data_IF_892462647189
#
_entry.id   IF_892462647189
#
_cell.length_a   1.000
_cell.length_b   1.000
_cell.length_c   1.000
_cell.angle_alpha   90.00
_cell.angle_beta   90.00
_cell.angle_gamma   90.00
#
_symmetry.space_group_name_H-M   'P 1'
#
loop_
_entity.id
_entity.type
_entity.pdbx_description
1 polymer ?
#
# COMPACT_ATOMS: atom_id res chain seq x y z
N UNK A 1 14.80 -11.11 -35.87
CA UNK A 1 15.57 -12.46 -35.10
C UNK A 1 14.53 -12.40 -34.06
N UNK A 2 13.58 -13.32 -33.95
CA UNK A 2 12.29 -13.48 -32.87
C UNK A 2 13.25 -14.28 -31.53
N UNK A 3 13.36 -13.54 -30.62
CA UNK A 3 14.06 -14.93 -29.51
C UNK A 3 12.93 -15.78 -29.48
N UNK A 4 12.80 -16.90 -29.23
CA UNK A 4 12.22 -17.80 -29.22
C UNK A 4 11.51 -17.63 -27.56
N UNK A 5 10.90 -17.71 -26.96
CA UNK A 5 10.00 -17.77 -25.86
C UNK A 5 10.40 -19.59 -24.94
N UNK A 6 11.47 -19.41 -23.96
CA UNK A 6 11.54 -20.60 -23.28
C UNK A 6 10.30 -21.01 -23.01
N UNK A 7 10.01 -22.03 -22.83
CA UNK A 7 8.60 -22.44 -22.86
C UNK A 7 8.75 -22.79 -21.16
N UNK A 8 7.23 -22.52 -20.18
CA UNK A 8 6.91 -22.84 -18.89
C UNK A 8 6.98 -23.88 -18.84
N UNK A 9 6.70 -24.56 -16.92
CA UNK A 9 6.57 -25.43 -16.56
C UNK A 9 5.62 -26.33 -17.13
N UNK A 10 4.71 -25.95 -17.39
CA UNK A 10 3.23 -26.36 -17.45
C UNK A 10 3.34 -26.70 -19.35
N UNK A 11 3.75 -26.26 -20.14
CA UNK A 11 3.94 -26.50 -21.42
C UNK A 11 5.38 -27.73 -21.84
N UNK A 12 6.41 -27.78 -20.68
CA UNK A 12 7.19 -28.58 -20.63
C UNK A 12 6.34 -30.05 -20.52
N UNK A 13 5.47 -29.96 -19.14
CA UNK A 13 5.00 -31.26 -18.93
C UNK A 13 3.92 -31.78 -19.69
N UNK A 14 3.23 -30.79 -20.32
CA UNK A 14 2.09 -30.69 -21.18
C UNK A 14 2.95 -32.16 -22.36
N UNK A 15 3.96 -31.61 -22.93
CA UNK A 15 4.37 -31.82 -24.28
C UNK A 15 5.40 -33.99 -23.66
N UNK A 16 5.97 -33.87 -22.14
CA UNK A 16 6.11 -35.15 -21.69
C UNK A 16 5.41 -36.07 -22.01
N UNK A 17 3.45 -35.64 -21.36
CA UNK A 17 2.41 -36.39 -21.29
C UNK A 17 2.35 -36.60 -22.98
N UNK A 18 2.30 -36.48 -23.76
CA UNK A 18 1.69 -36.24 -25.04
C UNK A 18 2.87 -37.27 -25.67
N UNK A 19 4.36 -37.04 -25.36
CA UNK A 19 5.33 -37.85 -25.75
C UNK A 19 5.19 -39.32 -25.00
N UNK A 20 4.17 -39.64 -23.99
CA UNK A 20 4.65 -40.74 -22.67
C UNK A 20 3.14 -41.48 -23.31
N UNK A 21 1.87 -40.82 -24.12
CA UNK A 21 1.09 -40.95 -24.34
C UNK A 21 1.12 -41.65 -25.96
N UNK A 22 1.80 -41.05 -26.53
CA UNK A 22 2.53 -41.98 -27.90
C UNK A 22 2.93 -43.20 -28.10
N UNK A 23 3.95 -42.88 -27.27
CA UNK A 23 4.82 -44.43 -26.64
C UNK A 23 3.92 -45.49 -25.79
N UNK A 24 2.79 -45.13 -25.21
CA UNK A 24 2.34 -45.81 -24.88
C UNK A 24 0.95 -46.37 -25.77
N UNK A 25 0.83 -45.88 -26.77
CA UNK A 25 0.03 -46.06 -27.89
C UNK A 25 1.03 -46.77 -29.09
N UNK A 26 1.92 -46.58 -29.49
CA UNK A 26 2.93 -47.46 -30.23
C UNK A 26 3.65 -48.74 -29.50
N UNK A 27 3.57 -48.95 -28.09
CA UNK A 27 3.93 -50.46 -27.07
C UNK A 27 2.99 -51.31 -27.03
N UNK A 28 1.86 -51.16 -27.36
CA UNK A 28 0.75 -52.28 -27.48
C UNK A 28 0.81 -52.85 -25.86
N UNK A 29 -0.55 -53.41 -25.47
CA UNK A 29 -1.11 -54.35 -24.17
C UNK A 29 0.09 -55.07 -23.28
N UNK A 30 0.97 -54.86 -23.50
CA UNK A 30 2.45 -55.84 -22.63
C UNK A 30 2.17 -55.14 -21.33
N UNK A 31 1.63 -55.36 -20.71
CA UNK A 31 1.12 -55.26 -18.86
C UNK A 31 2.33 -55.63 -18.18
N UNK A 32 3.73 -55.47 -18.28
CA UNK A 32 5.21 -55.70 -17.43
C UNK A 32 5.80 -54.73 -17.43
N UNK A 33 5.31 -53.55 -18.12
CA UNK A 33 5.97 -52.28 -18.52
C UNK A 33 5.68 -51.11 -17.31
N UNK A 34 4.83 -50.55 -16.43
CA UNK A 34 4.04 -50.29 -15.85
C UNK A 34 5.17 -49.49 -15.15
N UNK A 35 5.92 -50.11 -14.22
CA UNK A 35 6.52 -49.40 -13.18
C UNK A 35 7.46 -48.94 -13.67
N UNK A 36 8.27 -49.40 -14.66
CA UNK A 36 9.64 -48.89 -15.10
C UNK A 36 8.78 -47.48 -15.88
N UNK A 37 7.33 -47.30 -16.48
CA UNK A 37 7.40 -45.97 -17.09
C UNK A 37 7.26 -44.95 -16.14
N UNK A 38 6.65 -45.57 -15.04
CA UNK A 38 5.91 -44.69 -14.02
C UNK A 38 7.78 -43.74 -13.53
N UNK A 39 8.52 -44.79 -13.59
CA UNK A 39 9.84 -44.13 -13.07
C UNK A 39 10.72 -43.04 -14.13
N UNK A 40 10.35 -43.62 -15.33
CA UNK A 40 11.31 -42.86 -16.49
C UNK A 40 10.46 -41.56 -16.62
N UNK A 41 8.59 -41.41 -16.31
CA UNK A 41 8.10 -40.25 -16.20
C UNK A 41 8.62 -39.31 -15.18
N UNK A 42 8.99 -40.10 -14.13
CA UNK A 42 9.28 -39.26 -12.92
C UNK A 42 10.64 -39.01 -13.05
N UNK A 43 11.51 -39.17 -13.82
CA UNK A 43 12.86 -39.06 -14.19
C UNK A 43 13.32 -37.87 -15.15
N UNK A 44 12.27 -37.85 -15.84
CA UNK A 44 12.26 -36.68 -16.66
C UNK A 44 11.25 -35.75 -16.25
N UNK A 45 10.38 -35.97 -15.48
CA UNK A 45 10.01 -34.56 -14.61
C UNK A 45 10.63 -34.00 -14.11
N UNK A 46 11.97 -34.88 -12.93
CA UNK A 46 12.91 -34.54 -12.25
C UNK A 46 13.65 -33.62 -13.30
N UNK A 47 14.30 -34.00 -14.14
CA UNK A 47 15.05 -33.48 -15.13
C UNK A 47 14.66 -32.28 -15.71
N UNK A 48 13.87 -32.19 -16.12
CA UNK A 48 12.71 -30.64 -16.26
C UNK A 48 12.67 -29.95 -15.32
N UNK A 49 12.32 -30.30 -14.35
CA UNK A 49 12.30 -29.59 -12.82
C UNK A 49 14.13 -28.93 -12.46
N UNK A 50 14.52 -29.98 -13.06
CA UNK A 50 16.16 -29.68 -12.75
C UNK A 50 17.16 -28.95 -13.82
N UNK A 51 16.28 -28.52 -14.78
CA UNK A 51 17.09 -28.11 -15.94
C UNK A 51 18.21 -26.68 -15.57
N UNK A 52 19.63 -27.03 -14.52
CA UNK A 52 19.87 -26.32 -14.05
C UNK A 52 20.80 -25.09 -15.10
N UNK A 53 20.42 -23.73 -14.48
CA UNK A 53 21.24 -22.79 -15.34
C UNK A 53 20.40 -21.70 -16.24
N UNK A 54 19.11 -22.17 -16.71
CA UNK A 54 18.17 -21.22 -17.39
C UNK A 54 17.17 -20.46 -16.44
N UNK A 55 16.47 -19.33 -16.84
CA UNK A 55 15.58 -18.24 -16.03
C UNK A 55 14.55 -19.20 -16.48
N UNK A 56 14.06 -19.69 -15.66
CA UNK A 56 12.56 -20.47 -16.19
C UNK A 56 11.87 -19.59 -16.19
N UNK A 57 11.24 -18.69 -16.53
CA UNK A 57 9.82 -17.65 -15.97
C UNK A 57 8.04 -18.44 -15.81
N UNK A 58 8.32 -18.63 -14.43
CA UNK A 58 7.64 -19.71 -13.86
C UNK A 58 6.12 -18.16 -14.05
N UNK A 59 4.81 -18.92 -13.93
CA UNK A 59 3.69 -18.77 -13.66
C UNK A 59 2.61 -19.47 -13.04
N UNK A 60 1.41 -18.62 -12.40
CA UNK A 60 0.62 -18.92 -11.61
C UNK A 60 -0.14 -20.41 -12.07
N UNK A 61 -0.03 -20.50 -13.16
CA UNK A 61 -0.36 -21.87 -13.87
C UNK A 61 0.59 -23.14 -13.71
N UNK A 62 2.32 -23.14 -13.29
CA UNK A 62 2.70 -23.75 -13.35
C UNK A 62 2.92 -24.39 -11.99
N UNK A 63 2.07 -23.44 -10.84
CA UNK A 63 2.19 -23.69 -9.68
C UNK A 63 0.85 -25.05 -9.26
N UNK A 64 -0.15 -24.44 -10.58
CA UNK A 64 -0.80 -26.06 -10.25
C UNK A 64 -0.68 -27.12 -10.89
N UNK A 65 0.63 -26.95 -12.17
CA UNK A 65 0.87 -28.16 -12.60
C UNK A 65 1.84 -29.67 -11.89
N UNK A 66 2.72 -28.13 -10.96
CA UNK A 66 3.55 -29.05 -9.70
C UNK A 66 2.55 -29.67 -8.52
N UNK A 67 1.31 -29.23 -8.52
CA UNK A 67 0.54 -29.39 -7.37
C UNK A 67 0.17 -30.83 -8.23
N UNK A 68 -0.30 -31.04 -9.56
CA UNK A 68 -1.33 -32.00 -9.90
C UNK A 68 0.05 -33.21 -9.66
N UNK A 69 1.61 -32.68 -10.07
CA UNK A 69 2.49 -33.80 -10.22
C UNK A 69 2.50 -34.48 -8.45
N UNK A 70 2.61 -33.40 -7.73
CA UNK A 70 2.96 -34.05 -6.65
C UNK A 70 1.56 -34.92 -5.40
N UNK A 71 0.37 -34.81 -6.28
CA UNK A 71 -0.57 -35.73 -5.95
C UNK A 71 -0.30 -37.08 -6.49
N UNK A 72 0.36 -36.98 -7.69
CA UNK A 72 0.51 -38.43 -8.94
C UNK A 72 1.49 -39.20 -8.10
N UNK A 73 2.88 -37.95 -8.03
CA UNK A 73 3.95 -39.19 -7.42
C UNK A 73 3.92 -38.93 -5.90
N UNK A 74 3.20 -38.39 -5.25
CA UNK A 74 3.24 -38.63 -3.24
C UNK A 74 4.22 -37.56 -2.82
N UNK A 75 3.95 -37.59 -1.58
CA UNK A 75 5.18 -36.46 -0.38
C UNK A 75 6.41 -36.53 -0.88
N UNK A 76 7.16 -37.41 -1.03
CA UNK A 76 8.38 -38.10 -1.12
C UNK A 76 8.90 -36.98 -2.51
N UNK A 77 8.21 -36.86 -3.17
CA UNK A 77 8.47 -36.03 -4.81
C UNK A 77 8.16 -34.78 -4.79
N UNK A 78 6.88 -34.25 -3.67
CA UNK A 78 6.82 -33.01 -3.14
C UNK A 78 8.44 -32.23 -2.54
N UNK A 79 9.29 -33.01 -1.50
CA UNK A 79 9.63 -32.43 -1.11
C UNK A 79 11.50 -32.71 -1.47
N UNK A 80 11.55 -33.61 -2.49
CA UNK A 80 12.79 -33.78 -3.23
C UNK A 80 12.76 -32.85 -4.33
N UNK A 81 11.94 -32.37 -4.96
CA UNK A 81 11.95 -31.58 -6.40
C UNK A 81 10.80 -30.65 -6.10
N UNK A 82 9.50 -30.42 -6.00
CA UNK A 82 8.60 -29.31 -6.14
C UNK A 82 9.42 -28.25 -5.24
N UNK A 83 9.22 -28.33 -4.24
CA UNK A 83 10.09 -27.34 -2.80
C UNK A 83 10.71 -26.91 -2.56
N UNK A 84 11.79 -27.48 -3.43
CA UNK A 84 13.49 -27.05 -3.75
C UNK A 84 13.36 -25.70 -5.10
N UNK A 85 12.23 -26.03 -5.84
CA UNK A 85 12.48 -25.40 -6.83
C UNK A 85 11.04 -24.51 -6.93
N UNK A 86 9.77 -24.71 -5.82
CA UNK A 86 9.04 -23.20 -5.37
C UNK A 86 9.98 -22.17 -4.31
N UNK A 87 10.41 -22.68 -3.40
CA UNK A 87 12.07 -21.78 -2.59
C UNK A 87 12.90 -20.98 -4.22
N UNK A 88 13.14 -21.30 -5.03
CA UNK A 88 14.10 -20.78 -6.23
C UNK A 88 13.33 -19.93 -6.76
N UNK A 89 11.92 -19.77 -6.64
CA UNK A 89 11.35 -18.81 -7.11
C UNK A 89 9.98 -17.95 -6.50
N UNK A 90 10.52 -18.07 -4.98
CA UNK A 90 9.76 -17.41 -3.87
C UNK A 90 9.57 -15.97 -4.04
N UNK A 91 10.57 -15.41 -4.76
CA UNK A 91 10.47 -13.89 -4.96
C UNK A 91 9.04 -13.44 -6.30
N UNK A 92 8.78 -14.76 -6.93
CA UNK A 92 7.62 -14.23 -7.84
C UNK A 92 6.28 -14.81 -7.02
N UNK A 93 5.69 -13.45 -6.74
CA UNK A 93 4.66 -13.29 -5.86
C UNK A 93 3.12 -14.20 -5.94
N UNK A 94 3.08 -14.17 -7.43
CA UNK A 94 1.70 -14.79 -8.25
C UNK A 94 1.63 -15.95 -8.38
N UNK A 95 2.98 -17.03 -8.35
CA UNK A 95 3.72 -17.88 -8.93
C UNK A 95 3.60 -18.53 -7.35
N UNK A 96 3.89 -17.96 -6.29
CA UNK A 96 3.83 -18.63 -4.65
C UNK A 96 2.72 -18.52 -4.24
N UNK A 97 1.85 -17.51 -4.15
CA UNK A 97 0.60 -17.32 -3.75
C UNK A 97 -0.41 -18.40 -4.40
N UNK A 98 -0.13 -18.56 -5.64
CA UNK A 98 -1.00 -19.48 -6.35
C UNK A 98 -0.70 -20.88 -6.01
N UNK A 99 0.65 -21.70 -5.79
CA UNK A 99 1.42 -22.70 -5.42
C UNK A 99 0.69 -23.12 -3.94
N UNK A 100 0.91 -22.19 -2.71
CA UNK A 100 0.49 -22.34 -1.50
C UNK A 100 -1.36 -22.44 -1.55
N UNK A 101 -1.96 -21.59 -2.26
CA UNK A 101 -3.38 -21.97 -2.33
C UNK A 101 -3.59 -22.86 -3.23
N UNK A 102 -2.96 -23.61 -4.10
CA UNK A 102 -2.97 -25.36 -4.36
C UNK A 102 -2.54 -25.75 -3.45
N UNK A 103 -1.99 -25.80 -2.91
CA UNK A 103 -1.59 -27.01 -1.77
C UNK A 103 -2.37 -26.61 -0.64
N UNK A 104 -2.77 -26.13 -0.35
CA UNK A 104 -3.70 -25.88 0.38
C UNK A 104 -5.18 -26.44 0.19
N UNK A 105 -5.77 -26.42 -0.58
CA UNK A 105 -6.66 -26.97 -1.36
C UNK A 105 -6.86 -28.66 -1.67
N UNK A 106 -4.81 -28.92 -1.88
CA UNK A 106 -4.36 -31.04 -1.89
C UNK A 106 -5.00 -30.71 -0.21
N UNK A 107 -4.79 -30.33 0.69
CA UNK A 107 -4.77 -30.66 1.86
C UNK A 107 -6.46 -30.89 2.41
N UNK A 108 -7.02 -29.99 1.57
CA UNK A 108 -8.66 -30.22 2.21
C UNK A 108 -9.00 -31.24 1.10
N UNK A 109 -8.77 -31.38 0.33
CA UNK A 109 -9.23 -32.42 -0.85
C UNK A 109 -8.30 -33.74 -0.54
N UNK A 110 -7.81 -34.51 0.84
CA UNK A 110 -7.21 -35.20 1.10
C UNK A 110 -6.19 -36.11 0.19
N UNK A 111 -5.81 -35.37 -0.19
CA UNK A 111 -4.70 -35.28 -1.35
C UNK A 111 -3.20 -35.54 -1.04
N UNK A 112 -3.08 -35.03 -0.14
CA UNK A 112 -1.96 -34.59 0.54
C UNK A 112 -2.09 -34.43 2.10
N UNK A 113 -1.06 -35.40 3.41
CA UNK A 113 -1.33 -35.40 4.38
C UNK A 113 -0.98 -33.82 4.62
N UNK A 114 -2.08 -33.53 5.71
CA UNK A 114 -2.53 -32.26 6.13
C UNK A 114 -1.15 -31.75 7.12
N UNK A 115 -0.74 -32.69 7.77
CA UNK A 115 0.49 -32.75 8.51
C UNK A 115 1.87 -31.76 7.19
N UNK A 116 2.09 -32.71 6.40
CA UNK A 116 2.82 -32.40 4.99
C UNK A 116 2.37 -31.23 4.58
N UNK A 117 1.34 -30.80 4.09
CA UNK A 117 0.81 -29.43 3.98
C UNK A 117 1.21 -28.32 4.58
N UNK A 118 0.71 -28.59 5.87
CA UNK A 118 1.55 -27.46 7.09
C UNK A 118 2.54 -27.17 7.20
N UNK A 119 3.76 -28.26 6.73
CA UNK A 119 5.37 -28.22 6.96
C UNK A 119 5.54 -27.08 5.66
N UNK A 120 5.05 -27.86 4.62
CA UNK A 120 5.40 -26.90 3.45
C UNK A 120 4.67 -25.62 2.99
N UNK A 121 3.59 -25.47 3.84
CA UNK A 121 3.09 -23.89 3.68
C UNK A 121 3.74 -23.24 4.32
N UNK A 122 4.22 -23.56 5.86
CA UNK A 122 5.49 -22.83 6.72
C UNK A 122 6.08 -22.45 5.84
N UNK A 123 7.32 -23.78 5.73
CA UNK A 123 8.29 -23.37 5.13
C UNK A 123 8.44 -22.45 3.67
N UNK A 124 7.88 -22.83 2.92
CA UNK A 124 7.79 -21.36 1.80
C UNK A 124 7.17 -20.14 2.16
N UNK A 125 6.14 -19.88 3.12
CA UNK A 125 6.08 -18.84 3.82
C UNK A 125 7.02 -17.81 4.50
N UNK A 126 7.71 -18.73 5.12
CA UNK A 126 8.92 -18.51 5.90
C UNK A 126 9.70 -17.64 4.83
N UNK A 127 10.19 -17.91 4.20
CA UNK A 127 10.70 -17.62 2.75
C UNK A 127 9.89 -16.16 1.97
N UNK A 128 8.96 -16.32 1.73
CA UNK A 128 7.85 -14.80 1.14
C UNK A 128 8.05 -13.68 2.25
N UNK A 129 7.40 -14.18 3.69
CA UNK A 129 7.12 -13.32 4.34
C UNK A 129 8.59 -11.92 4.35
N UNK A 130 9.70 -12.27 4.51
CA UNK A 130 10.87 -11.35 4.65
C UNK A 130 11.26 -9.99 3.48
N UNK A 131 10.64 -10.92 2.21
CA UNK A 131 10.39 -10.16 0.74
C UNK A 131 9.47 -9.42 0.63
N UNK A 132 8.39 -9.54 1.12
CA UNK A 132 7.06 -8.75 1.39
C UNK A 132 6.90 -7.49 1.03
N UNK A 133 7.15 -6.88 0.02
CA UNK A 133 6.93 -5.34 -0.02
C UNK A 133 5.52 -4.88 -0.65
N UNK A 134 5.11 -4.10 0.19
CA UNK A 134 3.69 -3.31 -0.04
C UNK A 134 3.55 -2.11 -0.97
N UNK A 135 3.00 -2.17 -2.09
CA UNK A 135 2.98 -1.67 -3.27
C UNK A 135 3.48 -0.36 -3.12
N UNK A 136 4.22 0.38 -3.95
CA UNK A 136 4.99 1.80 -4.55
C UNK A 136 4.66 2.05 -5.61
N UNK A 137 3.28 2.56 -5.47
CA UNK A 137 2.72 3.07 -7.11
C UNK A 137 3.43 4.05 -7.73
N UNK A 138 4.72 4.53 -7.22
CA UNK A 138 5.34 5.93 -7.94
C UNK A 138 5.78 5.65 -9.67
N UNK A 139 5.18 4.60 -9.83
CA UNK A 139 5.52 4.64 -11.58
C UNK A 139 4.33 5.46 -12.65
N UNK A 140 4.16 6.57 -12.53
CA UNK A 140 3.00 7.22 -13.23
C UNK A 140 2.46 8.48 -13.37
N UNK A 141 3.26 9.23 -11.97
CA UNK A 141 3.93 10.99 -12.27
C UNK A 141 5.03 10.64 -13.91
N UNK A 142 4.44 11.16 -14.59
CA UNK A 142 5.62 12.08 -15.64
C UNK A 142 5.97 13.09 -14.84
N UNK A 143 7.19 12.65 -14.35
CA UNK A 143 7.86 14.41 -14.05
C UNK A 143 7.36 15.44 -15.02
N UNK A 144 7.22 16.18 -14.53
CA UNK A 144 7.05 17.37 -15.55
C UNK A 144 8.20 17.42 -16.02
N UNK A 145 8.22 17.00 -17.54
CA UNK A 145 9.27 17.20 -18.46
C UNK A 145 9.69 18.72 -18.17
N UNK A 146 11.23 18.66 -17.35
CA UNK A 146 11.82 20.11 -17.56
C UNK A 146 12.30 20.37 -18.85
N UNK A 147 11.54 20.96 -19.66
CA UNK A 147 11.63 21.41 -21.06
C UNK A 147 12.97 22.63 -21.23
N UNK A 148 13.80 22.97 -20.43
CA UNK A 148 14.66 23.49 -19.96
C UNK A 148 16.15 22.41 -20.45
N UNK A 149 16.03 21.07 -20.91
CA UNK A 149 16.98 20.08 -21.33
C UNK A 149 17.32 20.05 -22.51
N UNK A 150 16.42 20.77 -23.61
CA UNK A 150 16.57 20.54 -25.00
C UNK A 150 17.46 21.16 -25.40
N UNK A 151 19.11 21.66 -24.81
CA UNK A 151 20.12 22.49 -25.69
C UNK A 151 21.17 22.41 -24.55
N UNK A 152 21.95 20.55 -24.86
CA UNK A 152 23.51 20.40 -25.22
C UNK A 152 23.32 19.45 -25.38
N UNK A 153 23.99 18.97 -26.75
CA UNK A 153 24.91 18.13 -27.53
C UNK A 153 24.34 16.74 -27.23
N UNK A 154 24.11 16.15 -28.33
CA UNK A 154 25.55 15.14 -29.26
C UNK A 154 26.21 14.22 -28.30
N UNK A 155 26.01 13.08 -28.24
CA UNK A 155 27.37 12.19 -27.75
C UNK A 155 26.89 11.28 -26.15
N UNK A 156 25.98 10.59 -26.51
CA UNK A 156 25.92 8.97 -25.89
C UNK A 156 25.50 8.01 -26.32
N UNK A 157 25.18 7.52 -27.42
CA UNK A 157 24.37 6.62 -28.20
C UNK A 157 24.93 5.54 -28.14
N UNK A 158 26.53 5.00 -27.19
CA UNK A 158 27.31 4.36 -27.36
C UNK A 158 27.61 3.40 -26.26
N UNK A 159 26.78 3.52 -25.27
CA UNK A 159 27.32 3.20 -23.76
C UNK A 159 25.74 2.88 -22.97
N UNK A 160 24.67 2.17 -23.12
CA UNK A 160 23.73 2.05 -21.88
C UNK A 160 23.13 0.75 -22.44
N UNK A 161 23.78 -0.59 -22.57
CA UNK A 161 23.92 -2.03 -22.26
C UNK A 161 23.58 -2.28 -20.90
N UNK A 162 22.79 -2.27 -20.50
CA UNK A 162 22.04 -2.63 -19.00
C UNK A 162 20.35 -2.55 -19.21
N UNK A 163 19.66 -2.94 -19.88
CA UNK A 163 18.17 -2.85 -19.70
C UNK A 163 18.49 -4.15 -18.53
N UNK A 164 18.26 -4.08 -17.33
CA UNK A 164 17.76 -4.85 -16.05
C UNK A 164 16.56 -5.22 -16.70
N UNK A 165 16.44 -6.49 -16.56
CA UNK A 165 15.26 -6.71 -17.41
C UNK A 165 14.30 -7.06 -16.58
N UNK A 166 13.02 -6.12 -16.56
CA UNK A 166 11.64 -5.79 -16.33
C UNK A 166 11.03 -6.52 -16.06
N UNK A 167 11.53 -7.37 -14.71
CA UNK A 167 10.35 -8.06 -14.02
C UNK A 167 9.37 -7.19 -13.45
N UNK A 168 8.14 -7.47 -14.16
CA UNK A 168 6.89 -6.42 -13.80
C UNK A 168 6.52 -6.74 -12.19
N UNK A 169 6.16 -5.22 -11.29
CA UNK A 169 6.34 -4.99 -10.34
C UNK A 169 6.03 -6.30 -9.19
N UNK A 170 7.25 -6.14 -8.14
CA UNK A 170 6.68 -7.80 -6.98
C UNK A 170 5.62 -7.38 -6.08
N UNK A 171 4.15 -7.25 -6.77
CA UNK A 171 3.42 -6.59 -5.89
C UNK A 171 2.35 -7.62 -5.36
N UNK A 172 2.74 -7.92 -4.29
CA UNK A 172 1.14 -8.59 -3.09
C UNK A 172 -0.01 -7.73 -3.28
N UNK A 173 -1.19 -8.31 -4.04
CA UNK A 173 -2.15 -7.60 -3.53
C UNK A 173 -3.13 -7.84 -2.32
N UNK A 174 -4.33 -6.65 -1.82
CA UNK A 174 -4.48 -7.14 -0.09
C UNK A 174 -5.63 -8.56 -0.18
N UNK A 175 -6.09 -8.55 -2.00
CA UNK A 175 -6.32 -10.31 -1.86
C UNK A 175 -5.55 -11.18 -1.67
N UNK A 176 -4.65 -11.12 -2.05
CA UNK A 176 -3.57 -12.13 -2.08
C UNK A 176 -3.08 -12.67 -0.56
N UNK A 177 -2.88 -11.24 -0.06
CA UNK A 177 -2.69 -11.10 1.59
C UNK A 177 -3.60 -11.98 2.43
N UNK A 178 -5.19 -11.56 1.99
CA UNK A 178 -5.90 -11.91 2.98
C UNK A 178 -6.40 -13.38 2.91
N UNK A 179 -6.19 -14.28 1.30
CA UNK A 179 -5.92 -15.27 0.88
C UNK A 179 -4.85 -16.35 2.19
N UNK A 180 -3.79 -15.82 1.77
CA UNK A 180 -2.86 -16.08 2.78
C UNK A 180 -3.38 -16.41 4.35
N UNK A 181 -3.39 -15.25 4.76
CA UNK A 181 -4.25 -15.18 6.07
C UNK A 181 -5.25 -15.96 6.59
N UNK A 182 -6.03 -16.35 5.90
CA UNK A 182 -7.47 -17.50 5.89
C UNK A 182 -6.61 -18.46 5.64
N UNK A 183 -5.74 -18.88 4.97
CA UNK A 183 -5.11 -20.57 5.40
C UNK A 183 -4.61 -20.22 6.25
N UNK A 184 -3.78 -19.79 6.69
CA UNK A 184 -2.66 -19.81 7.85
C UNK A 184 -3.41 -19.82 9.02
N UNK A 185 -4.66 -19.58 9.34
CA UNK A 185 -6.02 -19.39 10.11
C UNK A 185 -6.34 -21.24 9.86
N UNK A 186 -6.77 -21.52 9.04
CA UNK A 186 -7.15 -22.73 8.85
C UNK A 186 -6.28 -23.85 8.80
N UNK A 187 -4.95 -23.69 9.24
CA UNK A 187 -3.78 -24.42 9.49
C UNK A 187 -3.40 -24.20 10.95
N UNK A 188 -3.93 -23.66 11.71
CA UNK A 188 -3.49 -23.36 12.84
C UNK A 188 -2.26 -22.53 12.70
N UNK A 189 -1.68 -21.91 11.69
CA UNK A 189 -0.18 -21.03 11.46
C UNK A 189 -0.10 -19.55 12.05
N UNK A 190 -0.25 -19.72 14.02
CA UNK A 190 -0.51 -18.64 14.22
C UNK A 190 0.54 -17.44 13.99
N UNK A 191 2.08 -18.50 14.49
CA UNK A 191 3.22 -17.44 14.34
C UNK A 191 3.62 -16.58 12.53
N UNK A 192 2.94 -17.36 11.84
CA UNK A 192 2.94 -16.73 10.52
C UNK A 192 1.76 -15.87 9.93
N UNK A 193 1.23 -15.46 10.70
CA UNK A 193 -0.28 -15.07 10.93
C UNK A 193 0.40 -13.65 11.70
N UNK A 194 1.49 -13.56 12.85
CA UNK A 194 1.74 -12.68 13.24
C UNK A 194 2.92 -12.08 12.40
N UNK A 195 3.68 -12.64 12.09
CA UNK A 195 4.59 -12.20 11.23
C UNK A 195 4.20 -11.25 9.99
N UNK A 196 3.10 -11.85 9.46
CA UNK A 196 2.93 -11.17 8.56
C UNK A 196 1.56 -10.02 8.97
N UNK A 197 0.91 -9.87 9.86
CA UNK A 197 0.78 -9.16 10.44
C UNK A 197 1.72 -7.82 10.77
N UNK A 198 3.03 -8.15 11.41
CA UNK A 198 4.02 -7.13 12.03
C UNK A 198 4.80 -6.19 10.31
N UNK A 199 4.79 -7.38 9.54
CA UNK A 199 5.44 -6.67 8.51
C UNK A 199 4.21 -5.64 7.86
N UNK A 200 3.09 -5.98 7.92
CA UNK A 200 2.36 -5.12 7.36
C UNK A 200 2.06 -4.04 8.76
N UNK A 201 1.93 -3.79 9.78
CA UNK A 201 2.55 -2.93 10.85
C UNK A 201 3.48 -1.69 10.64
N UNK A 202 4.49 -2.92 10.14
CA UNK A 202 6.02 -1.86 9.82
C UNK A 202 5.91 -0.97 8.93
N UNK A 203 4.82 -1.16 8.01
CA UNK A 203 4.69 -0.80 6.54
C UNK A 203 3.77 0.45 6.50
N UNK A 204 2.82 0.39 7.48
CA UNK A 204 1.57 1.37 7.21
C UNK A 204 2.13 2.84 7.25
N UNK A 205 3.23 2.87 8.52
CA UNK A 205 3.62 4.41 8.96
C UNK A 205 3.97 5.13 7.50
N UNK A 206 4.86 4.42 6.71
CA UNK A 206 5.30 5.07 5.41
C UNK A 206 4.19 4.82 4.07
N UNK A 207 3.38 3.75 4.21
CA UNK A 207 2.41 3.36 3.05
C UNK A 207 1.58 4.84 2.21
N UNK A 208 1.75 4.89 1.27
CA UNK A 208 1.29 5.92 0.42
C UNK A 208 -0.27 5.69 0.52
N UNK A 209 -0.80 6.82 -0.15
CA UNK A 209 -2.06 7.15 -0.14
C UNK A 209 -3.23 5.95 -0.91
N UNK A 210 -2.17 5.55 -1.90
CA UNK A 210 -2.68 4.45 -2.69
C UNK A 210 -2.83 2.73 -2.35
N UNK A 211 -1.28 2.99 -1.63
CA UNK A 211 -1.00 1.40 -0.96
C UNK A 211 -2.42 1.60 -0.01
N UNK A 212 -2.84 2.31 0.61
CA UNK A 212 -3.93 2.04 1.63
C UNK A 212 -5.48 2.08 0.62
N UNK A 213 -5.26 2.66 -0.43
CA UNK A 213 -7.01 2.46 -1.63
C UNK A 213 -6.78 1.29 -1.52
N UNK A 214 -5.57 0.33 -2.52
CA UNK A 214 -5.36 -0.46 -3.39
C UNK A 214 -5.04 -1.39 -2.47
N UNK A 215 -4.60 -1.88 -1.29
CA UNK A 215 -3.62 -2.95 -0.29
C UNK A 215 -4.84 -2.78 0.80
N UNK A 216 -4.24 -2.07 1.82
CA UNK A 216 -4.52 -2.16 3.13
C UNK A 216 -5.74 -1.66 3.43
N UNK A 217 -6.73 -1.33 3.11
CA UNK A 217 -7.61 -1.45 3.24
C UNK A 217 -8.60 -2.32 2.67
N UNK A 218 -8.62 -2.61 1.70
CA UNK A 218 -9.08 -4.15 0.75
C UNK A 218 -8.71 -5.17 1.81
N UNK A 219 -7.60 -5.14 2.11
CA UNK A 219 -7.09 -6.47 2.83
C UNK A 219 -8.09 -6.54 4.01
N UNK A 220 -7.86 -4.96 4.86
CA UNK A 220 -8.68 -4.70 6.63
C UNK A 220 -10.25 -5.29 6.22
N UNK A 221 -11.00 -5.11 5.03
CA UNK A 221 -12.54 -4.98 4.44
C UNK A 221 -12.47 -7.17 4.72
N UNK A 222 -11.28 -7.90 3.64
CA UNK A 222 -11.43 -9.40 3.53
C UNK A 222 -11.42 -10.07 4.44
N UNK A 223 -10.19 -9.53 5.45
CA UNK A 223 -10.01 -10.29 6.75
C UNK A 223 -11.38 -10.58 8.00
N UNK A 224 -11.29 -11.51 8.41
CA UNK A 224 -12.23 -11.39 9.29
C UNK A 224 -12.18 -10.94 10.44
N UNK A 225 -13.12 -10.29 11.41
CA UNK A 225 -13.72 -9.77 12.85
C UNK A 225 -12.30 -10.92 13.91
N UNK A 226 -11.74 -10.03 14.62
CA UNK A 226 -11.38 -11.16 15.52
C UNK A 226 -12.13 -11.90 16.60
N UNK A 227 -13.31 -11.68 16.62
CA UNK A 227 -14.46 -11.71 17.26
C UNK A 227 -15.53 -12.80 16.63
N UNK A 228 -15.28 -14.28 17.05
CA UNK A 228 -16.19 -15.17 17.26
C UNK A 228 -14.92 -16.72 17.73
N UNK A 229 -13.69 -16.70 18.02
CA UNK A 229 -12.96 -17.49 19.30
C UNK A 229 -13.80 -17.52 20.22
N UNK A 230 -13.44 -19.18 20.45
CA UNK A 230 -13.99 -19.27 21.83
C UNK A 230 -13.25 -18.86 22.65
N UNK A 231 -13.26 -18.54 24.11
CA UNK A 231 -12.43 -17.60 24.87
C UNK A 231 -11.22 -18.38 25.52
N UNK A 232 -10.88 -19.58 24.88
CA UNK A 232 -9.56 -20.48 25.48
C UNK A 232 -8.57 -20.15 24.46
N UNK A 233 -8.35 -19.45 23.08
CA UNK A 233 -7.59 -19.14 22.41
C UNK A 233 -7.03 -18.04 22.43
N UNK A 234 -6.25 -17.40 23.03
CA UNK A 234 -6.15 -15.50 23.07
C UNK A 234 -5.39 -15.47 21.51
N UNK A 235 -6.22 -14.55 20.95
CA UNK A 235 -6.22 -13.80 19.61
C UNK A 235 -4.64 -13.12 19.21
N UNK A 236 -3.95 -13.74 18.31
CA UNK A 236 -2.64 -13.60 17.74
C UNK A 236 -2.82 -11.99 18.06
N UNK A 237 -1.74 -11.27 19.27
CA UNK A 237 -2.08 -9.65 19.58
C UNK A 237 -1.65 -9.32 18.66
N UNK A 238 -0.98 -9.61 17.38
CA UNK A 238 -0.67 -8.90 16.52
C UNK A 238 -1.80 -8.40 15.68
N UNK A 239 -2.53 -9.57 15.33
CA UNK A 239 -3.92 -9.01 14.73
C UNK A 239 -4.66 -8.07 14.86
N UNK A 240 -4.90 -7.54 16.48
CA UNK A 240 -5.72 -6.79 16.47
C UNK A 240 -5.17 -5.07 16.07
N UNK A 241 -3.36 -5.19 16.58
CA UNK A 241 -2.52 -4.19 16.52
C UNK A 241 -2.54 -3.96 14.57
N UNK A 242 -2.90 -4.79 14.07
CA UNK A 242 -2.71 -4.56 12.33
C UNK A 242 -3.86 -3.64 12.02
N UNK A 243 -5.17 -3.83 12.17
CA UNK A 243 -6.12 -2.98 12.09
C UNK A 243 -6.00 -1.42 12.60
N UNK A 244 -5.28 -1.35 13.97
CA UNK A 244 -5.35 -0.12 14.73
C UNK A 244 -4.04 0.74 13.77
N UNK A 245 -3.27 0.04 13.65
CA UNK A 245 -1.65 0.61 13.14
C UNK A 245 -2.19 1.26 11.47
N UNK A 246 -2.70 0.64 10.80
CA UNK A 246 -3.12 0.70 9.12
C UNK A 246 -4.24 1.58 9.34
N UNK A 247 -5.34 1.31 10.24
CA UNK A 247 -6.29 2.41 9.95
C UNK A 247 -6.06 4.37 10.87
N UNK A 248 -5.08 3.95 12.07
CA UNK A 248 -4.17 4.99 12.35
C UNK A 248 -3.11 5.77 11.18
N UNK A 249 -2.22 5.02 10.69
CA UNK A 249 -1.93 5.68 9.65
C UNK A 249 -2.50 6.15 8.42
N UNK A 250 -3.50 5.58 8.24
CA UNK A 250 -4.48 5.87 7.05
C UNK A 250 -5.38 7.29 7.48
N UNK A 251 -5.52 7.68 8.46
CA UNK A 251 -5.90 9.04 9.06
C UNK A 251 -4.85 9.82 9.44
N UNK A 252 -3.94 9.38 10.04
CA UNK A 252 -2.50 10.20 9.54
C UNK A 252 -1.99 11.07 8.16
N UNK A 253 -1.87 10.08 7.54
CA UNK A 253 -1.25 10.06 6.24
C UNK A 253 -2.64 10.87 5.42
N UNK A 254 -3.90 10.07 5.24
CA UNK A 254 -4.63 11.11 4.38
C UNK A 254 -6.01 12.06 4.91
N UNK A 255 -6.41 11.87 5.63
CA UNK A 255 -7.10 13.03 6.16
C UNK A 255 -6.22 13.96 7.13
N UNK A 256 -5.36 13.82 7.49
CA UNK A 256 -4.36 14.95 7.99
C UNK A 256 -5.15 15.85 9.18
N UNK A 257 -4.55 16.83 9.66
CA UNK A 257 -4.71 17.73 10.61
C UNK A 257 -5.82 18.62 10.49
N UNK A 258 -7.06 18.67 11.70
CA UNK A 258 -7.80 19.82 10.74
C UNK A 258 -6.82 21.28 10.53
N UNK A 259 -7.41 21.65 9.23
CA UNK A 259 -6.45 23.15 9.27
C UNK A 259 -6.60 24.40 9.86
N UNK A 260 -5.93 24.98 10.63
CA UNK A 260 -6.28 25.44 12.02
C UNK A 260 -6.43 27.16 11.17
N UNK A 261 -7.58 27.30 12.41
CA UNK A 261 -8.24 28.64 11.85
C UNK A 261 -7.55 29.76 11.58
N UNK A 262 -7.08 30.61 10.68
CA UNK A 262 -6.32 31.82 10.77
C UNK A 262 -7.22 32.59 11.60
N UNK A 263 -5.95 33.85 12.12
CA UNK A 263 -6.20 34.49 13.12
C UNK A 263 -6.18 36.01 12.84
N UNK A 264 -5.52 35.95 11.48
CA UNK A 264 -5.72 37.08 10.23
C UNK A 264 -5.75 36.81 9.20
N UNK A 265 -4.78 37.90 8.18
CA UNK A 265 -5.00 37.68 6.60
C UNK A 265 -3.91 36.94 6.59
N UNK A 266 -3.18 36.19 7.29
CA UNK A 266 -1.67 36.03 7.15
C UNK A 266 -1.87 34.84 6.06
N UNK A 267 -1.07 34.25 4.79
CA UNK A 267 -1.25 33.17 4.20
C UNK A 267 0.30 33.15 4.19
N UNK A 268 0.60 31.46 3.15
CA UNK A 268 2.53 30.99 3.10
C UNK A 268 2.62 31.74 2.33
N UNK A 269 4.27 31.82 2.81
CA UNK A 269 4.76 32.29 1.43
C UNK A 269 4.94 31.38 0.19
N UNK A 270 5.01 32.02 -0.85
CA UNK A 270 5.04 31.52 -2.49
C UNK A 270 6.38 30.97 -2.16
N UNK A 271 7.24 32.01 -2.13
CA UNK A 271 9.02 31.90 -2.21
C UNK A 271 8.90 31.29 -3.69
N UNK A 272 10.02 32.00 -3.95
CA UNK A 272 10.83 31.99 -5.50
C UNK A 272 12.17 31.41 -5.37
N UNK A 273 12.71 30.99 -4.25
CA UNK A 273 14.32 31.47 -3.89
C UNK A 273 14.47 32.84 -3.64
N UNK A 274 15.99 32.78 -2.94
CA UNK A 274 16.03 34.18 -2.46
C UNK A 274 16.65 35.15 -3.19
N UNK A 275 16.55 35.32 -4.45
CA UNK A 275 16.81 36.07 -5.24
C UNK A 275 16.14 36.82 -5.99
N UNK A 276 14.84 36.59 -5.68
CA UNK A 276 13.83 37.34 -6.59
C UNK A 276 13.00 38.09 -5.34
N UNK A 277 13.69 39.66 -5.99
CA UNK A 277 12.99 40.88 -4.83
C UNK A 277 11.48 40.66 -4.56
N UNK A 278 11.14 40.73 -5.81
CA UNK A 278 9.49 40.84 -5.94
C UNK A 278 8.60 39.59 -5.20
N UNK A 279 9.44 38.25 -5.14
CA UNK A 279 8.71 37.28 -4.32
C UNK A 279 8.87 38.05 -2.86
N UNK A 280 10.03 37.81 -2.50
CA UNK A 280 10.47 38.67 -1.40
C UNK A 280 9.42 39.69 -0.54
N UNK A 281 9.23 40.56 -1.39
CA UNK A 281 7.98 41.63 -1.48
C UNK A 281 6.49 40.97 -1.20
N UNK A 282 6.38 39.88 -1.75
CA UNK A 282 5.34 39.46 -2.37
C UNK A 282 4.88 38.33 -0.59
N UNK A 283 5.85 37.68 -0.49
CA UNK A 283 5.98 36.75 0.75
C UNK A 283 6.09 37.73 1.98
N UNK A 284 6.21 38.58 1.81
CA UNK A 284 6.39 39.92 3.20
C UNK A 284 4.91 40.08 3.60
N UNK A 285 4.42 40.64 2.51
CA UNK A 285 2.81 40.89 2.01
C UNK A 285 1.76 39.89 2.30
N UNK A 286 2.19 38.78 2.46
CA UNK A 286 1.28 37.84 2.55
C UNK A 286 1.33 37.20 3.64
N UNK A 287 2.49 37.41 4.29
CA UNK A 287 2.23 37.33 5.95
C UNK A 287 2.13 38.02 6.85
N UNK A 288 1.96 39.22 6.40
CA UNK A 288 1.53 40.90 7.29
C UNK A 288 -0.08 39.88 7.61
N UNK A 289 -0.35 40.10 8.84
CA UNK A 289 -1.85 39.42 9.34
C UNK A 289 -3.05 40.92 9.13
N UNK A 290 -2.50 41.77 9.09
CA UNK A 290 -3.12 43.16 8.80
C UNK A 290 -3.66 43.79 7.77
N UNK A 291 -2.23 43.67 6.44
CA UNK A 291 -2.63 43.79 5.17
C UNK A 291 -3.60 42.92 4.49
N UNK A 292 -4.75 43.34 4.00
CA UNK A 292 -5.39 42.59 3.10
C UNK A 292 -5.29 42.65 1.34
N UNK A 293 -4.22 43.82 1.60
CA UNK A 293 -4.07 44.45 -0.08
C UNK A 293 -2.59 45.05 0.01
N UNK A 294 -1.88 44.45 -1.34
CA UNK A 294 -0.54 44.58 -2.18
C UNK A 294 -0.47 45.44 -3.33
N UNK A 295 -0.05 46.49 -3.33
CA UNK A 295 0.15 46.76 -4.98
C UNK A 295 2.07 46.59 -5.56
N UNK A 296 2.04 46.29 -6.64
CA UNK A 296 3.52 46.32 -7.30
C UNK A 296 3.28 46.78 -8.26
N UNK A 297 3.99 47.59 -8.13
CA UNK A 297 4.30 48.52 -9.88
C UNK A 297 5.35 47.83 -10.70
N UNK A 298 5.68 46.90 -11.34
CA UNK A 298 6.57 46.40 -11.98
C UNK A 298 6.26 46.06 -13.58
N UNK A 299 7.58 45.65 -14.25
CA UNK A 299 7.39 45.38 -15.46
C UNK A 299 6.42 44.38 -15.75
N UNK A 300 6.02 44.14 -17.37
CA UNK A 300 4.86 42.95 -17.75
C UNK A 300 5.66 41.25 -17.24
N UNK A 301 7.11 41.40 -17.02
CA UNK A 301 7.13 39.60 -17.07
C UNK A 301 7.49 39.68 -15.56
N UNK A 302 7.84 40.49 -14.97
CA UNK A 302 7.87 40.12 -13.74
C UNK A 302 6.41 40.64 -12.81
N UNK A 303 5.48 40.73 -13.06
CA UNK A 303 3.88 40.43 -13.17
C UNK A 303 3.48 39.30 -13.39
N UNK A 304 3.87 38.85 -14.75
CA UNK A 304 3.31 37.69 -14.80
C UNK A 304 3.53 36.39 -14.20
N UNK A 305 5.16 36.85 -13.35
CA UNK A 305 5.77 35.65 -12.42
C UNK A 305 5.42 36.13 -11.32
N UNK A 306 5.13 36.88 -10.65
CA UNK A 306 3.84 37.09 -9.72
C UNK A 306 2.68 36.48 -9.75
N UNK A 307 2.17 36.50 -11.12
CA UNK A 307 0.13 36.10 -11.01
C UNK A 307 0.33 34.69 -11.09
N UNK A 308 1.93 33.78 -11.71
CA UNK A 308 2.01 32.44 -11.72
C UNK A 308 2.14 32.07 -10.18
N UNK A 309 3.16 32.67 -9.86
CA UNK A 309 3.03 32.43 -8.07
C UNK A 309 1.74 32.66 -6.89
N UNK A 310 0.36 33.06 -8.05
CA UNK A 310 -0.42 33.36 -6.90
C UNK A 310 -1.59 32.27 -7.67
N UNK A 311 -1.48 31.80 -8.82
CA UNK A 311 -2.56 31.11 -9.47
C UNK A 311 -3.22 29.85 -8.51
N UNK A 312 -2.33 28.83 -7.84
CA UNK A 312 -2.52 28.33 -6.64
C UNK A 312 -3.00 29.37 -4.91
N UNK A 313 -2.96 30.29 -5.27
CA UNK A 313 -3.77 30.89 -3.73
C UNK A 313 -4.79 31.26 -4.06
N UNK A 314 -5.41 32.14 -2.64
CA UNK A 314 -6.60 32.51 -2.63
C UNK A 314 -6.72 33.56 -2.74
N UNK A 315 -5.37 34.59 -3.39
CA UNK A 315 -5.75 35.99 -3.81
C UNK A 315 -6.32 36.20 -5.07
N UNK A 316 -6.90 37.59 -4.75
CA UNK A 316 -7.53 38.29 -6.51
C UNK A 316 -6.29 38.67 -6.71
N UNK A 317 -5.97 38.99 -8.28
CA UNK A 317 -5.47 39.97 -8.86
C UNK A 317 -6.00 40.73 -9.78
N UNK A 318 -5.37 41.58 -9.88
CA UNK A 318 -6.29 43.00 -10.51
C UNK A 318 -4.82 43.95 -11.42
N UNK A 319 -4.84 44.13 -12.11
CA UNK A 319 -4.32 45.22 -13.09
C UNK A 319 -4.56 46.36 -13.82
N UNK A 320 -4.04 47.56 -12.49
CA UNK A 320 -4.28 48.66 -13.09
C UNK A 320 -3.48 49.49 -14.24
N UNK A 321 -3.84 49.81 -15.14
CA UNK A 321 -3.14 49.79 -16.43
C UNK A 321 -2.90 51.91 -16.30
N UNK A 322 -3.27 52.67 -15.61
CA UNK A 322 -3.01 54.09 -14.97
C UNK A 322 -1.47 54.35 -15.26
N UNK A 323 -1.02 54.95 -16.06
CA UNK A 323 0.77 54.79 -15.92
C UNK A 323 1.49 53.55 -16.18
N UNK A 324 2.76 53.83 -16.23
CA UNK A 324 3.68 53.09 -16.72
C UNK A 324 4.92 53.17 -15.76
N UNK A 325 4.94 51.71 -15.09
CA UNK A 325 4.60 50.31 -15.40
C UNK A 325 2.98 50.60 -14.99
N UNK A 326 2.58 49.25 -15.53
CA UNK A 326 1.05 49.10 -14.86
C UNK A 326 1.63 48.28 -13.39
N UNK A 327 0.67 48.69 -12.43
CA UNK A 327 0.46 48.04 -11.24
C UNK A 327 -0.50 46.74 -11.15
N UNK A 328 0.06 45.92 -10.50
CA UNK A 328 -0.73 44.29 -10.13
C UNK A 328 -1.28 44.44 -8.79
N UNK A 329 -2.09 44.80 -8.53
CA UNK A 329 -2.87 44.70 -7.22
C UNK A 329 -3.31 43.61 -6.56
N UNK A 330 -2.60 42.94 -5.70
CA UNK A 330 -2.84 41.35 -4.89
C UNK A 330 -3.86 41.78 -3.90
N UNK A 331 -5.04 40.68 -3.53
CA UNK A 331 -5.60 41.06 -2.30
C UNK A 331 -6.12 39.66 -1.95
N UNK A 332 -6.18 39.71 -0.84
CA UNK A 332 -6.20 38.32 -0.05
C UNK A 332 -7.51 37.82 0.16
N UNK A 333 -8.34 36.65 -0.33
CA UNK A 333 -9.27 36.53 -0.06
C UNK A 333 -9.36 35.54 1.53
N UNK A 334 -10.79 36.00 2.10
CA UNK A 334 -11.07 35.28 3.24
C UNK A 334 -11.63 33.25 2.75
N UNK A 335 -11.09 33.28 1.70
CA UNK A 335 -11.88 31.64 1.29
C UNK A 335 -11.06 30.47 1.53
N UNK A 336 -9.58 30.80 1.59
CA UNK A 336 -8.64 29.90 1.59
C UNK A 336 -8.89 29.18 2.75
N UNK A 337 -9.32 29.43 4.06
CA UNK A 337 -9.49 28.50 5.25
C UNK A 337 -10.47 27.77 5.02
N UNK A 338 -11.89 28.37 4.19
CA UNK A 338 -12.93 27.71 3.83
C UNK A 338 -12.90 26.65 3.20
N UNK A 339 -11.98 27.17 1.92
CA UNK A 339 -11.76 25.73 0.97
C UNK A 339 -11.07 24.60 1.51
N UNK A 340 -9.58 25.23 2.33
CA UNK A 340 -9.22 24.12 2.89
C UNK A 340 -9.87 22.90 4.11
N UNK A 341 -11.36 23.85 4.77
CA UNK A 341 -11.72 23.16 5.39
C UNK A 341 -12.78 22.04 4.87
N UNK A 342 -13.15 22.38 3.58
CA UNK A 342 -14.22 22.18 2.85
C UNK A 342 -13.36 20.47 2.46
N UNK A 343 -12.26 20.74 2.15
CA UNK A 343 -11.50 19.74 1.17
C UNK A 343 -11.00 18.45 2.33
N UNK A 344 -10.81 19.29 3.78
CA UNK A 344 -10.57 18.42 4.67
C UNK A 344 -11.90 17.54 5.19
N UNK A 345 -12.97 18.32 5.31
CA UNK A 345 -14.54 17.46 5.61
C UNK A 345 -14.37 16.53 4.64
N UNK A 346 -14.13 16.80 2.93
CA UNK A 346 -14.46 15.80 2.22
C UNK A 346 -13.67 14.42 2.85
N UNK A 347 -12.37 14.64 3.04
CA UNK A 347 -11.23 13.76 3.33
C UNK A 347 -11.72 12.83 4.50
N UNK A 348 -12.15 13.51 5.39
CA UNK A 348 -12.82 12.53 6.47
C UNK A 348 -14.11 11.98 5.89
N UNK A 349 -15.24 12.51 5.36
CA UNK A 349 -16.36 11.52 4.81
C UNK A 349 -15.77 10.72 4.05
N UNK A 350 -14.89 10.68 3.28
CA UNK A 350 -14.09 9.42 2.26
C UNK A 350 -13.84 8.49 3.41
N UNK A 351 -12.41 8.73 4.25
CA UNK A 351 -12.45 7.87 5.33
C UNK A 351 -13.08 7.43 6.23
N UNK A 352 -14.21 7.97 6.58
CA UNK A 352 -15.20 7.35 7.44
C UNK A 352 -16.22 6.39 6.49
N UNK A 353 -16.22 6.57 5.03
CA UNK A 353 -17.30 5.49 4.35
C UNK A 353 -16.25 4.30 4.39
N UNK A 354 -15.27 4.67 4.08
CA UNK A 354 -13.92 3.08 4.17
C UNK A 354 -14.08 2.61 4.86
N UNK A 355 -13.76 3.36 6.41
CA UNK A 355 -14.08 2.50 7.60
C UNK A 355 -15.43 1.96 7.95
N UNK A 356 -16.49 2.88 7.84
CA UNK A 356 -18.07 1.89 8.04
C UNK A 356 -17.60 0.52 7.01
N UNK A 357 -17.33 0.58 6.13
CA UNK A 357 -17.31 -0.39 5.32
C UNK A 357 -16.37 -1.65 5.54
N UNK A 358 -15.81 -1.40 6.33
CA UNK A 358 -14.99 -2.54 7.22
C UNK A 358 -15.65 -3.15 8.42
N UNK A 359 -16.79 -2.24 8.83
CA UNK A 359 -17.48 -2.86 9.66
C UNK A 359 -18.12 -2.20 11.24
N UNK A 360 -18.51 -1.00 11.27
CA UNK A 360 -18.45 -0.46 12.99
C UNK A 360 -18.17 -1.32 14.14
N UNK A 361 -18.97 -2.69 14.44
CA UNK A 361 -19.05 -3.26 15.22
C UNK A 361 -17.95 -4.28 15.38
N UNK A 362 -17.68 -4.17 14.06
CA UNK A 362 -16.28 -5.26 14.19
C UNK A 362 -14.90 -4.31 14.88
N UNK A 363 -14.66 -2.98 14.26
CA UNK A 363 -14.34 -2.13 14.67
C UNK A 363 -14.08 -1.54 16.30
N UNK A 364 -15.26 -1.63 16.53
CA UNK A 364 -15.49 -1.02 18.07
C UNK A 364 -14.72 -2.17 19.39
N UNK A 365 -15.20 -3.19 19.19
CA UNK A 365 -14.33 -4.13 19.56
C UNK A 365 -12.79 -4.22 19.68
N UNK A 366 -12.54 -3.94 18.58
CA UNK A 366 -11.38 -4.11 18.02
C UNK A 366 -10.15 -3.05 18.69
N UNK A 367 -10.79 -1.77 18.48
CA UNK A 367 -10.03 -0.69 18.39
C UNK A 367 -10.27 -0.05 20.31
N UNK A 368 -11.20 -0.25 21.08
CA UNK A 368 -11.53 -0.23 22.18
C UNK A 368 -11.62 0.93 22.34
N UNK A 369 -11.13 1.74 23.23
CA UNK A 369 -11.15 3.40 23.77
C UNK A 369 -10.28 4.03 22.57
N UNK A 370 -9.82 3.66 21.31
CA UNK A 370 -9.41 4.16 19.76
C UNK A 370 -10.03 4.41 19.25
N UNK A 371 -11.19 3.87 19.55
CA UNK A 371 -12.61 3.85 18.90
C UNK A 371 -12.92 5.14 18.81
N UNK A 372 -13.07 6.06 19.51
CA UNK A 372 -13.71 7.08 20.03
C UNK A 372 -12.43 8.29 18.98
N UNK A 373 -11.66 8.06 19.15
CA UNK A 373 -10.44 8.90 18.20
C UNK A 373 -11.22 9.26 16.48
N UNK A 374 -11.85 7.80 15.83
CA UNK A 374 -12.49 7.55 14.38
C UNK A 374 -13.30 7.83 14.69
N UNK A 375 -14.20 7.33 15.79
CA UNK A 375 -15.71 8.23 15.62
C UNK A 375 -16.02 10.02 15.83
N UNK A 376 -14.81 10.48 16.31
CA UNK A 376 -15.04 11.81 16.74
C UNK A 376 -14.56 12.54 15.12
N UNK A 377 -14.07 12.06 13.83
CA UNK A 377 -14.38 12.51 13.13
C UNK A 377 -15.88 12.34 12.26
N UNK A 378 -16.56 11.43 13.01
CA UNK A 378 -17.81 11.57 12.58
C UNK A 378 -18.97 12.54 12.95
N UNK A 379 -18.25 12.52 14.08
CA UNK A 379 -18.85 14.32 15.08
C UNK A 379 -18.46 15.43 14.04
N UNK A 380 -17.49 15.88 12.98
CA UNK A 380 -17.18 16.61 12.61
C UNK A 380 -18.02 16.64 11.19
N UNK A 381 -18.67 15.34 10.81
CA UNK A 381 -19.31 15.40 9.25
C UNK A 381 -20.97 16.21 9.84
N UNK A 382 -21.36 15.49 10.91
CA UNK A 382 -22.77 15.96 11.35
C UNK A 382 -22.97 17.90 11.31
N UNK A 383 -22.09 18.09 12.20
CA UNK A 383 -21.75 19.74 12.46
C UNK A 383 -21.98 20.59 11.23
N UNK A 384 -20.96 19.22 9.87
CA UNK A 384 -21.31 20.40 8.51
C UNK A 384 -22.41 20.16 7.89
N UNK A 385 -23.30 18.95 8.04
CA UNK A 385 -24.55 18.97 7.22
C UNK A 385 -25.74 20.24 7.89
N UNK A 386 -25.28 20.59 8.65
CA UNK A 386 -26.75 21.67 9.64
C UNK A 386 -26.59 22.75 9.66
N UNK A 387 -25.52 23.27 8.51
CA UNK A 387 -26.17 24.84 8.51
C UNK A 387 -27.06 25.31 7.54
N UNK A 388 -28.03 25.29 7.65
CA UNK A 388 -29.32 26.39 7.35
C UNK A 388 -30.49 26.86 8.55
N UNK A 389 -30.62 28.15 8.53
CA UNK A 389 -31.51 28.34 9.89
C UNK A 389 -31.26 28.52 11.26
N UNK A 390 -30.69 29.33 12.15
CA UNK A 390 -31.47 30.81 11.95
C UNK A 390 -30.85 31.38 13.19
N UNK A 391 -30.37 32.80 12.74
CA UNK A 391 -30.54 34.04 14.15
C UNK A 391 -29.24 34.07 14.84
N UNK A 392 -28.69 34.72 15.28
CA UNK A 392 -28.07 35.28 16.14
C UNK A 392 -29.33 35.91 17.45
N UNK A 393 -28.91 35.86 18.35
CA UNK A 393 -27.90 36.87 19.62
C UNK A 393 -27.36 35.96 20.58
N UNK A 394 -26.67 36.69 20.91
CA UNK A 394 -25.96 36.07 22.19
C UNK A 394 -26.22 35.33 23.28
N UNK A 395 -25.89 34.35 23.28
CA UNK A 395 -25.67 33.12 24.49
C UNK A 395 -25.46 31.66 24.22
N UNK A 396 -24.31 31.24 24.44
CA UNK A 396 -23.86 29.59 24.51
C UNK A 396 -22.80 30.09 23.64
N UNK A 397 -21.63 30.71 23.64
CA UNK A 397 -20.37 30.49 23.46
C UNK A 397 -19.45 29.94 24.72
N UNK A 398 -19.88 28.30 24.86
CA UNK A 398 -19.08 27.74 25.97
C UNK A 398 -19.04 26.30 25.82
N UNK A 399 -19.69 25.44 25.33
CA UNK A 399 -19.32 24.09 25.34
C UNK A 399 -18.20 23.31 23.93
N UNK A 400 -18.19 24.03 23.01
CA UNK A 400 -17.15 23.58 21.83
C UNK A 400 -14.94 23.86 22.03
N UNK A 401 -15.04 24.90 23.11
CA UNK A 401 -14.11 24.75 23.23
C UNK A 401 -13.13 24.04 23.91
N UNK A 402 -13.62 22.90 24.61
CA UNK A 402 -13.15 21.83 25.75
C UNK A 402 -12.60 20.56 24.68
N UNK A 403 -13.46 20.51 23.68
CA UNK A 403 -12.77 19.06 22.44
C UNK A 403 -11.18 19.07 21.96
N UNK A 404 -11.22 20.45 21.17
CA UNK A 404 -10.49 20.65 20.31
C UNK A 404 -8.92 20.63 21.67
N UNK A 405 -9.30 21.41 22.71
CA UNK A 405 -7.44 21.66 23.22
C UNK A 405 -7.60 20.22 24.41
N UNK A 406 -8.50 19.20 24.30
CA UNK A 406 -8.07 18.04 25.12
C UNK A 406 -7.88 17.18 24.13
N UNK A 407 -7.93 17.42 22.72
CA UNK A 407 -7.71 16.89 21.53
C UNK A 407 -6.51 17.18 21.09
N UNK A 408 -6.13 18.16 20.94
CA UNK A 408 -4.28 19.00 21.02
C UNK A 408 -3.20 18.46 22.12
N UNK A 409 -3.98 18.68 23.62
CA UNK A 409 -2.97 18.27 24.66
C UNK A 409 -3.20 17.01 25.08
N UNK A 410 -4.07 15.83 24.66
CA UNK A 410 -4.06 14.34 25.10
C UNK A 410 -3.36 13.72 24.08
N UNK A 411 -3.11 14.02 22.47
CA UNK A 411 -2.29 13.98 21.78
C UNK A 411 -1.09 14.42 21.97
N UNK A 412 -0.55 15.70 21.87
CA UNK A 412 1.04 16.42 22.61
C UNK A 412 1.13 15.90 23.51
N UNK A 413 0.60 15.96 24.43
CA UNK A 413 1.29 14.90 26.12
C UNK A 413 1.32 13.65 26.01
N UNK A 414 0.88 12.82 25.24
CA UNK A 414 0.95 11.15 25.00
C UNK A 414 2.11 11.00 24.36
N UNK A 415 2.01 11.44 23.63
CA UNK A 415 3.88 11.87 22.24
C UNK A 415 5.40 12.68 22.22
N UNK A 416 4.99 13.79 23.01
CA UNK A 416 6.32 14.73 23.07
C UNK A 416 6.90 14.78 24.36
N UNK A 417 6.68 13.51 25.07
CA UNK A 417 7.62 12.71 26.22
C UNK A 417 8.55 11.29 25.67
N UNK A 418 9.43 12.08 24.96
CA UNK A 418 10.49 10.92 24.50
C UNK A 418 10.59 9.15 24.73
N UNK A 419 9.22 9.18 24.39
CA UNK A 419 9.01 7.37 24.81
C UNK A 419 8.29 6.50 24.02
N UNK A 420 8.05 7.21 22.54
CA UNK A 420 7.88 6.23 21.49
C UNK A 420 8.87 4.91 21.14
N UNK A 421 9.77 5.77 20.80
CA UNK A 421 11.07 4.96 20.77
C UNK A 421 11.68 4.33 22.12
N UNK A 422 11.52 4.90 23.17
CA UNK A 422 11.96 4.68 24.49
C UNK A 422 11.36 3.39 25.33
N UNK A 423 9.65 3.34 24.37
CA UNK A 423 8.89 1.60 24.97
C UNK A 423 9.06 0.52 24.02
N UNK A 424 9.48 1.08 22.78
CA UNK A 424 10.04 -0.23 21.74
C UNK A 424 11.59 -0.31 22.02
N UNK A 425 12.71 0.79 22.89
CA UNK A 425 13.46 0.09 23.37
C UNK A 425 13.63 -0.93 24.09
N UNK A 426 12.52 -0.52 25.04
CA UNK A 426 12.64 -1.16 26.71
C UNK A 426 11.70 -2.27 26.65
N UNK A 427 10.59 -2.52 25.59
CA UNK A 427 10.76 -3.74 25.23
C UNK A 427 11.49 -4.51 24.89
N UNK A 428 12.37 -4.12 24.19
CA UNK A 428 13.54 -4.78 23.07
C UNK A 428 14.70 -5.21 24.74
N UNK A 429 14.46 -4.47 25.46
CA UNK A 429 15.66 -4.90 26.80
C UNK A 429 15.57 -5.38 28.36
N UNK A 430 13.65 -6.02 28.00
CA UNK A 430 13.40 -7.25 28.54
C UNK A 430 13.31 -8.50 27.83
N UNK A 431 14.12 -9.04 26.77
CA UNK A 431 13.83 -10.44 26.40
C UNK A 431 15.25 -11.09 26.56
N UNK A 432 16.23 -10.23 27.11
CA UNK A 432 17.44 -11.03 27.85
C UNK A 432 16.94 -11.32 29.23
#
# INVERSE_FOLDING_TARGET
MAMSRIPGISERVKAVDLLVSSHREAAGDIAAGTQNMQDIEREMAMSMAETQGGDISVTAADAQTLMQLSGKYGEKYTFQVVLPLVKKHASNVDFTVAFLTELFQAGEADKLRLEVVRSLFKDILGDVIPDLQLYHWEVGREQPRDDFAKRRRFDHDRYRSQITEDHGPRIMTGENIATLFHHCDRLGLWHEIDQLANTMISHAPSASVATFEHVLLPLLKQLPPPVEREPKIESPHSYNLLFRAVLSSYIITYVQPAPPKPTGLERPPRSCGFYCDECVKLDTFLKNPDQAQARFRVKAKRRDHLEDRLRQSYCSTEIITSGTPYTLVVKKMGMEWENQMKEWKQRCGVALKAIEEIGFEKLRGLLGEGWEDVVGLGRIRENAGGERRERHPLGDLAQGRGLLVRWRRAWTRRWRDESGLRLLIRLASKIW
#
